data_IF_978900661648
#
_entry.id   IF_978900661648
#
_cell.length_a   1.000
_cell.length_b   1.000
_cell.length_c   1.000
_cell.angle_alpha   90.00
_cell.angle_beta   90.00
_cell.angle_gamma   90.00
#
_symmetry.space_group_name_H-M   'P 1'
#
loop_
_entity.id
_entity.type
_entity.pdbx_description
1 polymer ?
#
# COMPACT_ATOMS: atom_id res chain seq x y z
N UNK A 1 -10.60 -11.34 -17.16
CA UNK A 1 -10.65 -10.57 -16.10
C UNK A 1 -11.37 -11.63 -15.17
N UNK A 2 -10.59 -12.08 -13.77
CA UNK A 2 -11.54 -13.02 -13.04
C UNK A 2 -13.18 -12.10 -12.22
N UNK A 3 -13.93 -13.26 -12.28
CA UNK A 3 -15.30 -12.61 -11.58
C UNK A 3 -15.17 -12.46 -10.59
N UNK A 4 -15.58 -11.25 -10.09
CA UNK A 4 -15.42 -10.49 -8.38
C UNK A 4 -16.03 -11.51 -7.47
N UNK A 5 -16.72 -12.68 -7.78
CA UNK A 5 -16.91 -14.02 -6.68
C UNK A 5 -15.63 -14.59 -7.15
N UNK A 6 -15.24 -14.95 -7.86
CA UNK A 6 -13.99 -15.67 -7.55
C UNK A 6 -12.65 -14.91 -7.32
N UNK A 7 -12.39 -14.23 -7.31
CA UNK A 7 -11.38 -12.91 -6.43
C UNK A 7 -11.63 -13.04 -4.67
N UNK A 8 -13.20 -12.64 -4.70
CA UNK A 8 -13.41 -12.65 -3.22
C UNK A 8 -13.29 -14.17 -2.70
N UNK A 9 -13.62 -15.12 -3.16
CA UNK A 9 -13.69 -16.93 -3.08
C UNK A 9 -11.67 -16.83 -2.81
N UNK A 10 -10.98 -16.79 -3.58
CA UNK A 10 -9.26 -16.57 -3.32
C UNK A 10 -8.87 -16.01 -2.32
N UNK A 11 -9.56 -14.59 -1.76
CA UNK A 11 -9.06 -14.16 -0.85
C UNK A 11 -9.84 -14.79 0.99
N UNK A 12 -10.55 -15.57 0.78
CA UNK A 12 -11.20 -15.94 2.21
C UNK A 12 -10.34 -17.41 2.02
N UNK A 13 -9.61 -17.87 0.98
CA UNK A 13 -8.95 -19.26 0.96
C UNK A 13 -7.36 -19.11 1.32
N UNK A 14 -6.89 -17.61 1.52
CA UNK A 14 -5.68 -17.02 1.08
C UNK A 14 -5.00 -17.51 3.05
N UNK A 15 -4.33 -18.60 3.00
CA UNK A 15 -3.49 -18.43 4.30
C UNK A 15 -2.69 -17.29 4.93
N UNK A 16 -2.40 -15.90 4.12
CA UNK A 16 -2.24 -14.83 4.34
C UNK A 16 -3.18 -14.04 4.94
N UNK A 17 -4.17 -14.34 5.19
CA UNK A 17 -5.23 -13.29 6.15
C UNK A 17 -5.41 -13.87 7.97
N UNK A 18 -5.46 -12.97 8.79
CA UNK A 18 -5.63 -13.24 9.72
C UNK A 18 -7.01 -13.70 10.72
N UNK A 19 -7.52 -14.19 11.57
CA UNK A 19 -8.88 -14.20 11.51
C UNK A 19 -9.70 -13.09 11.90
N UNK A 20 -8.89 -12.30 12.43
CA UNK A 20 -10.06 -10.91 11.70
C UNK A 20 -10.44 -10.50 11.05
N UNK A 21 -9.09 -10.46 10.00
CA UNK A 21 -9.30 -10.28 8.53
C UNK A 21 -10.29 -11.20 7.91
N UNK A 22 -10.29 -12.16 7.78
CA UNK A 22 -11.21 -13.41 7.55
C UNK A 22 -12.83 -12.97 7.92
N UNK A 23 -12.39 -12.81 8.74
CA UNK A 23 -13.97 -12.55 9.74
C UNK A 23 -14.99 -11.44 9.29
N UNK A 24 -14.10 -10.21 8.94
CA UNK A 24 -14.56 -9.21 8.46
C UNK A 24 -14.94 -9.58 6.89
N UNK A 25 -14.02 -10.06 6.03
CA UNK A 25 -14.76 -10.60 4.60
C UNK A 25 -15.39 -11.66 4.28
N UNK A 26 -15.71 -12.40 5.83
CA UNK A 26 -16.81 -13.35 6.05
C UNK A 26 -18.43 -12.88 6.16
N UNK A 27 -18.27 -11.78 7.06
CA UNK A 27 -19.66 -10.72 7.07
C UNK A 27 -20.21 -10.10 6.21
N UNK A 28 -19.66 -10.03 4.91
CA UNK A 28 -19.96 -9.90 3.60
C UNK A 28 -21.08 -10.96 2.94
N UNK A 29 -20.17 -12.16 3.14
CA UNK A 29 -20.31 -13.30 2.46
C UNK A 29 -21.79 -13.13 1.53
N UNK A 30 -22.53 -12.80 2.35
CA UNK A 30 -24.35 -12.88 1.78
C UNK A 30 -24.95 -11.27 1.01
N UNK A 31 -23.79 -10.52 1.12
CA UNK A 31 -24.12 -9.01 -0.03
C UNK A 31 -23.41 -8.80 -1.27
N UNK A 32 -23.80 -9.38 -1.87
CA UNK A 32 -23.21 -9.06 -3.27
C UNK A 32 -22.84 -8.23 -3.93
N UNK A 33 -23.22 -6.56 -3.43
CA UNK A 33 -22.79 -5.45 -3.80
C UNK A 33 -21.84 -5.21 -3.31
N UNK A 34 -21.63 -5.41 -1.65
CA UNK A 34 -20.23 -5.15 -1.13
C UNK A 34 -19.18 -6.01 -1.64
N UNK A 35 -19.60 -6.98 -2.42
CA UNK A 35 -18.64 -8.25 -2.96
C UNK A 35 -18.15 -7.52 -4.36
N UNK A 36 -18.92 -7.21 -4.93
CA UNK A 36 -18.46 -6.39 -6.06
C UNK A 36 -17.92 -5.31 -5.94
N UNK A 37 -18.47 -4.75 -4.71
CA UNK A 37 -17.71 -3.08 -4.54
C UNK A 37 -16.52 -3.34 -4.46
N UNK A 38 -15.78 -4.01 -3.65
CA UNK A 38 -14.47 -4.37 -3.22
C UNK A 38 -13.59 -5.32 -4.03
N UNK A 39 -14.34 -5.96 -4.95
CA UNK A 39 -13.39 -7.35 -5.84
C UNK A 39 -13.93 -6.63 -7.52
N UNK A 40 -13.95 -6.18 -7.95
CA UNK A 40 -14.65 -5.81 -9.34
C UNK A 40 -13.34 -5.80 -10.25
N UNK A 41 -12.79 -5.26 -9.45
CA UNK A 41 -11.30 -4.52 -10.24
C UNK A 41 -10.12 -3.96 -9.12
N UNK A 42 -9.14 -4.73 -9.50
CA UNK A 42 -7.81 -3.72 -8.57
C UNK A 42 -7.91 -2.35 -8.34
N UNK A 43 -7.51 -1.69 -7.43
CA UNK A 43 -7.34 -0.24 -7.42
C UNK A 43 -5.90 0.04 -8.77
N UNK A 44 -6.24 1.10 -9.16
CA UNK A 44 -5.16 1.66 -10.25
C UNK A 44 -4.47 2.97 -9.71
N UNK A 45 -3.49 3.20 -10.32
CA UNK A 45 -2.73 4.09 -9.82
C UNK A 45 -3.17 4.88 -10.62
N UNK A 46 -3.61 5.79 -10.42
CA UNK A 46 -3.67 7.67 -10.62
C UNK A 46 -2.95 8.40 -10.54
N UNK A 47 -2.37 10.02 -11.45
CA UNK A 47 -1.87 11.02 -11.05
C UNK A 47 -1.12 11.17 -9.99
N UNK A 48 -1.78 10.69 -8.78
CA UNK A 48 -1.76 11.14 -7.84
C UNK A 48 -1.44 9.64 -6.92
N UNK A 49 -1.48 8.50 -7.41
CA UNK A 49 -0.78 7.27 -6.75
C UNK A 49 -1.88 6.36 -6.52
N UNK A 50 -1.69 5.64 -5.56
CA UNK A 50 -3.09 4.48 -4.99
C UNK A 50 -4.19 5.46 -4.16
N UNK A 51 -5.28 5.10 -4.18
CA UNK A 51 -6.54 5.90 -3.53
C UNK A 51 -7.49 5.30 -3.27
N UNK A 52 -7.65 4.49 -1.88
CA UNK A 52 -9.29 4.10 -1.66
C UNK A 52 -9.72 4.07 -0.25
N UNK A 53 -10.76 4.05 -0.19
CA UNK A 53 -11.39 3.47 1.03
C UNK A 53 -10.82 2.68 1.88
N UNK A 54 -10.37 2.48 3.38
CA UNK A 54 -9.74 1.31 3.98
C UNK A 54 -11.09 0.07 4.60
N UNK A 55 -10.38 -1.29 3.93
CA UNK A 55 -11.46 -2.30 4.16
C UNK A 55 -10.68 -3.26 3.33
N UNK A 56 -10.86 -4.36 3.36
CA UNK A 56 -10.56 -5.78 2.91
C UNK A 56 -10.86 -5.52 0.94
N UNK A 57 -10.08 -6.55 0.86
CA UNK A 57 -10.21 -6.68 -0.86
C UNK A 57 -9.35 -5.82 -1.84
N UNK A 58 -9.22 -6.10 -3.12
CA UNK A 58 -8.04 -5.35 -4.42
C UNK A 58 -8.57 -4.36 -4.70
N UNK A 59 -9.70 -3.77 -4.40
CA UNK A 59 -10.19 -2.77 -4.55
C UNK A 59 -10.30 -1.82 -3.29
N UNK A 60 -9.71 -2.01 -2.50
CA UNK A 60 -9.69 -1.00 -1.47
C UNK A 60 -8.14 -1.09 -0.66
N UNK A 61 -7.95 -0.16 0.21
CA UNK A 61 -6.24 0.33 0.48
C UNK A 61 -6.30 -0.88 2.09
N UNK A 62 -5.15 -1.37 1.88
CA UNK A 62 -5.38 -2.51 2.85
C UNK A 62 -3.81 -2.60 3.14
N UNK A 63 -3.10 -3.60 4.04
CA UNK A 63 -1.91 -4.05 4.09
C UNK A 63 -1.55 -5.23 2.55
N UNK A 64 -2.85 -5.99 2.19
CA UNK A 64 -2.02 -6.55 1.25
C UNK A 64 -1.87 -5.87 -0.03
N UNK A 65 -2.75 -4.82 -0.43
CA UNK A 65 -2.96 -3.85 -1.52
C UNK A 65 -1.57 -3.29 -1.19
N UNK A 66 -0.75 -2.70 0.15
CA UNK A 66 0.32 -1.96 0.04
C UNK A 66 1.72 -3.07 -0.07
N UNK A 67 1.62 -4.16 0.45
CA UNK A 67 2.75 -4.92 0.12
C UNK A 67 2.64 -5.41 -1.30
N UNK A 68 1.55 -5.47 -2.20
CA UNK A 68 1.91 -5.91 -3.36
C UNK A 68 2.36 -4.70 -4.44
N UNK A 69 1.75 -3.22 -4.14
CA UNK A 69 2.53 -2.13 -4.78
C UNK A 69 3.72 -2.01 -4.27
N UNK A 70 4.09 -1.87 -2.81
CA UNK A 70 5.41 -1.77 -2.63
C UNK A 70 6.43 -3.01 -3.60
N UNK A 71 5.59 -3.89 -3.29
CA UNK A 71 7.01 -5.27 -4.14
C UNK A 71 7.12 -4.99 -5.99
N UNK A 72 5.61 -4.69 -6.52
CA UNK A 72 5.90 -3.78 -7.86
C UNK A 72 6.55 -2.80 -7.51
N UNK A 73 6.99 -1.84 -7.13
CA UNK A 73 7.98 -0.60 -6.91
C UNK A 73 9.25 -1.24 -6.51
N UNK A 74 9.55 -2.01 -5.67
CA UNK A 74 10.55 -2.66 -5.13
C UNK A 74 11.63 -3.39 -6.82
N UNK A 75 10.47 -4.22 -7.18
CA UNK A 75 10.68 -4.65 -8.69
C UNK A 75 11.47 -3.24 -9.83
N UNK A 76 10.81 -2.00 -9.76
CA UNK A 76 11.23 -1.02 -10.41
C UNK A 76 12.59 -0.35 -9.90
N UNK A 77 12.45 -0.17 -8.81
CA UNK A 77 14.11 0.00 -8.27
C UNK A 77 15.10 -0.53 -8.63
N UNK A 78 14.89 -2.02 -8.74
CA UNK A 78 15.65 -3.15 -8.78
C UNK A 78 16.53 -3.62 -10.66
N UNK A 79 15.44 -2.80 -11.22
CA UNK A 79 16.17 -2.66 -12.59
C UNK A 79 17.23 -1.51 -12.65
N UNK A 80 17.06 -0.39 -12.04
CA UNK A 80 18.20 0.76 -11.96
C UNK A 80 19.37 0.30 -11.26
N UNK A 81 19.48 -1.47 -11.08
CA UNK A 81 20.49 -1.70 -10.50
C UNK A 81 20.99 -1.52 -8.83
N UNK A 82 21.63 -2.19 -8.62
CA UNK A 82 22.25 -2.61 -6.80
C UNK A 82 22.90 -0.78 -6.38
N UNK A 83 23.14 0.17 -7.18
CA UNK A 83 23.22 1.74 -6.88
C UNK A 83 22.24 2.21 -6.57
N UNK A 84 21.09 1.78 -7.04
CA UNK A 84 19.58 2.67 -7.22
C UNK A 84 19.12 2.01 -5.76
N UNK A 85 19.59 0.58 -5.50
CA UNK A 85 19.09 -0.08 -4.31
C UNK A 85 19.52 0.63 -2.85
N UNK A 86 20.94 0.70 -3.00
CA UNK A 86 21.74 1.02 -2.47
C UNK A 86 21.35 2.46 -1.65
N UNK A 87 21.15 3.51 -2.79
CA UNK A 87 20.83 4.66 -2.23
C UNK A 87 19.26 4.71 -2.08
N UNK A 88 18.42 3.72 -2.04
CA UNK A 88 17.09 3.19 -1.41
C UNK A 88 16.04 4.25 -1.68
N UNK A 89 14.81 4.56 -0.29
CA UNK A 89 13.75 4.76 -0.77
C UNK A 89 13.65 5.77 0.57
N UNK A 90 12.97 7.00 0.49
CA UNK A 90 12.88 7.52 1.81
C UNK A 90 10.91 7.46 1.63
N UNK A 91 10.69 7.34 3.21
CA UNK A 91 9.24 6.97 3.62
C UNK A 91 8.35 7.79 4.40
N UNK A 92 7.43 8.74 4.08
CA UNK A 92 6.93 9.32 5.02
C UNK A 92 5.59 9.20 4.79
N UNK A 93 4.51 9.47 6.13
CA UNK A 93 3.38 9.28 6.34
C UNK A 93 2.27 10.07 6.98
N UNK A 94 1.12 10.29 6.28
CA UNK A 94 0.35 11.59 7.18
C UNK A 94 -0.59 11.32 8.72
N UNK A 95 -1.21 11.89 9.43
CA UNK A 95 -2.01 11.75 10.36
C UNK A 95 -3.25 10.43 10.30
N UNK A 96 -3.45 9.90 8.90
CA UNK A 96 -4.36 9.21 9.09
C UNK A 96 -4.29 7.62 9.65
N UNK A 97 -5.40 7.32 9.55
CA UNK A 97 -6.11 5.82 10.53
C UNK A 97 -5.01 4.89 9.27
N UNK A 98 -3.94 4.37 9.97
CA UNK A 98 -3.30 3.31 9.78
C UNK A 98 -2.07 3.71 8.39
N UNK A 99 -1.57 4.91 8.56
CA UNK A 99 -0.85 5.89 7.45
C UNK A 99 0.70 4.94 8.11
N UNK A 100 0.79 5.33 9.19
CA UNK A 100 1.77 4.98 9.82
C UNK A 100 2.23 3.19 9.55
N UNK A 101 1.15 1.77 10.50
CA UNK A 101 0.98 0.91 10.12
C UNK A 101 1.78 0.69 8.59
N UNK A 102 0.80 1.16 7.79
CA UNK A 102 1.59 0.92 5.93
C UNK A 102 2.24 1.61 5.55
N UNK A 103 3.21 2.40 6.11
CA UNK A 103 4.14 2.96 5.88
C UNK A 103 5.55 1.83 6.24
N UNK A 104 5.30 1.26 7.46
CA UNK A 104 5.99 0.63 8.09
C UNK A 104 6.28 -0.33 7.28
N UNK A 105 5.14 -1.15 6.66
CA UNK A 105 4.44 -2.73 6.00
C UNK A 105 5.47 -2.45 4.47
N UNK A 106 5.32 -1.19 3.90
CA UNK A 106 6.33 -0.97 2.63
C UNK A 106 7.36 -0.93 3.56
N UNK A 107 8.00 -0.25 4.05
CA UNK A 107 9.38 -0.27 4.55
C UNK A 107 9.73 -1.97 4.78
N UNK A 108 9.07 -2.62 5.49
CA UNK A 108 9.75 -3.94 5.00
C UNK A 108 9.50 -4.69 4.05
N UNK A 109 8.56 -4.67 3.19
CA UNK A 109 8.85 -5.35 1.86
C UNK A 109 10.09 -4.79 1.31
N UNK A 110 10.21 -3.24 1.59
CA UNK A 110 11.49 -3.04 0.60
C UNK A 110 13.20 -3.25 1.07
N UNK A 111 12.94 -3.50 2.49
CA UNK A 111 14.56 -3.69 3.12
C UNK A 111 14.14 -5.62 2.58
N UNK A 112 13.01 -6.12 2.69
CA UNK A 112 12.92 -7.61 1.77
C UNK A 112 13.52 -8.01 0.56
N UNK A 113 13.46 -7.08 -0.22
CA UNK A 113 13.93 -6.75 -1.55
C UNK A 113 15.66 -6.26 -1.72
N UNK A 114 16.22 -6.30 -0.16
CA UNK A 114 17.43 -5.74 -0.46
C UNK A 114 17.53 -4.44 -0.76
N UNK A 115 16.61 -3.35 -0.79
CA UNK A 115 16.79 -1.96 -0.72
C UNK A 115 16.50 -1.10 0.80
N UNK A 116 17.61 -0.41 0.74
CA UNK A 116 17.72 0.48 1.61
C UNK A 116 16.78 1.49 1.75
N UNK A 117 16.50 1.53 3.04
CA UNK A 117 14.93 2.49 3.94
C UNK A 117 15.44 3.19 4.78
N UNK A 118 14.83 4.26 4.56
CA UNK A 118 15.00 5.31 5.55
C UNK A 118 13.65 6.34 5.43
N UNK A 119 12.91 5.69 6.74
CA UNK A 119 11.66 6.24 7.13
C UNK A 119 11.62 6.96 8.16
N UNK A 120 10.59 7.89 8.36
CA UNK A 120 10.41 9.03 9.26
C UNK A 120 10.08 8.48 10.57
N UNK A 121 10.40 8.94 11.55
CA UNK A 121 10.12 8.80 13.28
C UNK A 121 8.61 9.00 13.38
N UNK A 122 8.15 10.16 12.76
CA UNK A 122 6.72 10.73 13.42
C UNK A 122 6.45 10.91 11.78
N UNK A 123 5.12 11.32 11.74
CA UNK A 123 4.09 12.05 10.52
C UNK A 123 5.03 12.88 10.00
N UNK A 124 4.95 13.43 8.69
CA UNK A 124 5.72 14.35 8.09
C UNK A 124 5.14 15.02 6.98
N UNK A 125 4.87 16.04 6.29
CA UNK A 125 4.31 16.65 5.04
C UNK A 125 5.02 16.06 4.22
N UNK A 126 4.41 16.43 2.95
CA UNK A 126 5.18 15.89 1.45
C UNK A 126 6.35 16.94 1.02
N UNK A 127 6.16 17.90 1.62
CA UNK A 127 7.72 18.42 1.25
C UNK A 127 8.55 18.24 2.31
N UNK A 128 8.78 17.79 3.05
CA UNK A 128 9.79 17.22 3.90
C UNK A 128 10.22 15.96 3.28
N UNK A 129 9.25 15.01 3.08
CA UNK A 129 9.60 13.60 1.64
C UNK A 129 10.78 14.22 0.61
N UNK A 130 10.20 15.30 -0.12
CA UNK A 130 10.87 15.79 -1.03
C UNK A 130 12.22 16.13 -1.04
N UNK A 131 12.18 16.84 0.52
CA UNK A 131 13.33 17.95 0.88
C UNK A 131 14.45 15.97 1.30
N UNK A 132 13.76 15.21 1.67
CA UNK A 132 14.38 14.24 2.21
C UNK A 132 15.24 13.53 1.17
N UNK A 133 14.49 12.92 0.12
CA UNK A 133 14.96 12.77 -1.25
C UNK A 133 16.17 13.10 -1.74
N UNK A 134 16.41 14.39 -1.65
CA UNK A 134 16.96 15.41 -2.29
C UNK A 134 18.73 14.64 -1.17
N UNK A 135 18.36 15.35 0.03
CA UNK A 135 18.95 15.74 0.75
C UNK A 135 19.89 14.50 1.34
N UNK A 136 19.08 13.08 1.06
CA UNK A 136 20.30 11.91 1.70
C UNK A 136 19.84 11.01 0.24
N UNK A 137 19.94 11.80 -0.89
CA UNK A 137 19.92 10.67 -2.12
C UNK A 137 19.56 10.38 -2.62
N UNK A 138 18.21 9.63 -2.18
CA UNK A 138 17.31 8.29 -2.69
C UNK A 138 16.87 7.57 -3.53
N UNK A 139 16.91 6.75 -4.29
CA UNK A 139 16.21 6.90 -5.65
C UNK A 139 14.71 7.02 -5.84
N UNK A 140 13.93 6.71 -4.64
CA UNK A 140 12.71 6.95 -4.27
C UNK A 140 12.60 7.55 -3.42
N UNK A 141 11.09 8.33 -3.47
CA UNK A 141 10.26 8.70 -2.55
C UNK A 141 8.55 8.24 -2.17
N UNK A 142 8.27 7.58 -1.31
CA UNK A 142 7.12 7.16 -0.87
C UNK A 142 6.35 8.20 0.38
N UNK A 143 5.49 8.39 -0.11
CA UNK A 143 4.27 9.27 0.85
C UNK A 143 2.91 8.63 0.91
N UNK A 144 2.71 8.00 2.77
CA UNK A 144 1.58 6.91 2.80
C UNK A 144 0.73 8.12 3.13
N UNK A 145 -0.21 8.71 2.23
CA UNK A 145 -1.78 9.91 2.71
C UNK A 145 -2.69 9.37 1.04
N UNK A 146 -3.68 9.86 1.83
CA UNK A 146 -4.98 10.26 0.69
C UNK A 146 -5.04 11.57 0.97
N UNK A 147 -4.34 12.84 1.06
CA UNK A 147 -4.20 14.09 0.51
C UNK A 147 -5.09 14.83 1.35
N UNK A 148 -6.29 15.38 0.36
CA UNK A 148 -7.90 15.87 0.71
C UNK A 148 -9.25 14.78 0.56
N UNK A 149 -8.87 13.74 0.58
CA UNK A 149 -9.85 12.57 0.43
C UNK A 149 -10.56 12.31 1.68
N UNK A 150 -11.93 12.09 1.99
CA UNK A 150 -12.37 11.77 3.48
C UNK A 150 -11.66 11.06 3.94
N UNK A 151 -11.88 10.80 5.39
CA UNK A 151 -10.90 10.25 6.81
C UNK A 151 -10.79 8.89 6.29
N UNK A 152 -11.93 8.23 5.74
CA UNK A 152 -12.24 6.86 5.48
C UNK A 152 -10.95 6.07 4.71
N UNK A 153 -10.86 6.96 4.00
CA UNK A 153 -9.15 7.00 2.51
C UNK A 153 -7.93 6.73 3.08
N UNK A 154 -7.31 5.91 2.34
CA UNK A 154 -6.13 5.98 2.59
C UNK A 154 -5.78 6.19 1.14
N UNK A 155 -3.95 6.35 1.08
CA UNK A 155 -3.36 6.07 -0.10
C UNK A 155 -1.58 5.56 0.06
N UNK A 156 -1.32 5.44 -1.22
CA UNK A 156 0.43 5.21 -1.60
C UNK A 156 0.67 6.09 -2.55
#
# INVERSE_FOLDING_TARGET
MRNYMEEYQRWLDSPALSNAEWEELNAIRDDKKEIESRFFAPLEFGTAGLRGEMALGCRRMNIHVIRHATQAFAEVIKVEGESACARGIAICFDCRVNSERFAHEAASVMAANGIHVRIFDALRPTPELSFAVKHYGTTAGLNITASHNPKEYNGY
#
